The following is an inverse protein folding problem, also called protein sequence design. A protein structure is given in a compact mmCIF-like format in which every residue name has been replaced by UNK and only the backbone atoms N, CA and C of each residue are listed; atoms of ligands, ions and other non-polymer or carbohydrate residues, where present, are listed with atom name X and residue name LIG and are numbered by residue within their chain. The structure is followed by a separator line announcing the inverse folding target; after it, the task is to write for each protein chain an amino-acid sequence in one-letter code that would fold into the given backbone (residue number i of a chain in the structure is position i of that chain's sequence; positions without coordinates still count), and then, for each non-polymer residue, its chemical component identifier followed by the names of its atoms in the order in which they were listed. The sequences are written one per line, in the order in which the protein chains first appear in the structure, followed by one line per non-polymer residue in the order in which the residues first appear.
data_IF_902309784741
#
_entry.id   IF_902309784741
#
_cell.length_a   1.000
_cell.length_b   1.000
_cell.length_c   1.000
_cell.angle_alpha   90.00
_cell.angle_beta   90.00
_cell.angle_gamma   90.00
#
_symmetry.space_group_name_H-M   'P 1'
#
loop_
_entity.id
_entity.type
_entity.pdbx_description
1 polymer ?
#
# COMPACT_ATOMS: atom_id res chain seq x y z
N UNK A 1 9.01 0.31 15.36
CA UNK A 1 7.80 1.20 14.73
C UNK A 1 9.24 1.90 14.07
N UNK A 2 9.07 1.56 12.81
CA UNK A 2 9.88 2.30 11.76
C UNK A 2 9.06 2.87 10.53
N UNK A 3 8.89 4.31 10.40
CA UNK A 3 8.45 5.17 8.92
C UNK A 3 9.05 4.32 7.92
N UNK A 4 8.21 4.58 6.57
CA UNK A 4 8.50 4.04 5.77
C UNK A 4 7.77 4.86 4.89
N UNK A 5 8.10 5.17 3.53
CA UNK A 5 8.16 6.15 2.38
C UNK A 5 7.52 5.21 1.40
N UNK A 6 6.44 5.73 0.25
CA UNK A 6 6.19 4.95 -1.27
C UNK A 6 5.41 6.13 -2.03
N UNK A 7 6.49 6.02 -3.23
CA UNK A 7 6.26 7.55 -3.93
C UNK A 7 6.55 6.49 -5.42
N UNK A 8 5.63 6.40 -6.14
CA UNK A 8 6.19 5.26 -7.69
C UNK A 8 6.79 6.79 -8.35
N UNK A 9 6.92 7.57 -8.49
CA UNK A 9 8.18 8.94 -9.34
C UNK A 9 9.03 9.34 -8.62
N UNK A 10 9.65 8.71 -7.46
CA UNK A 10 10.90 8.85 -6.37
C UNK A 10 12.11 8.35 -7.46
N UNK A 11 13.23 9.19 -7.31
CA UNK A 11 13.95 8.85 -8.37
C UNK A 11 15.89 8.41 -7.45
N UNK A 12 15.16 8.22 -6.06
CA UNK A 12 16.79 7.35 -5.32
C UNK A 12 16.57 6.09 -4.98
N UNK A 13 17.38 5.49 -4.23
CA UNK A 13 17.94 4.29 -3.76
C UNK A 13 16.55 3.60 -3.53
N UNK A 14 15.43 3.98 -3.62
CA UNK A 14 14.44 3.08 -2.85
C UNK A 14 14.56 2.14 -1.56
N UNK A 15 15.03 2.72 -0.76
CA UNK A 15 15.10 2.43 0.47
C UNK A 15 14.60 2.22 1.42
N UNK A 16 13.56 3.39 1.20
CA UNK A 16 12.31 3.82 1.83
C UNK A 16 12.00 4.97 3.29
N UNK A 17 14.17 4.90 3.38
CA UNK A 17 13.75 5.91 4.75
C UNK A 17 12.89 7.43 4.47
N UNK A 18 13.17 8.48 3.95
CA UNK A 18 12.34 9.56 3.08
C UNK A 18 11.80 9.49 1.92
N UNK A 19 11.31 10.83 1.55
CA UNK A 19 10.74 11.10 -0.22
C UNK A 19 11.65 10.93 -1.10
N UNK A 20 13.09 11.10 -1.19
CA UNK A 20 14.40 10.88 -2.18
C UNK A 20 14.28 9.26 -2.48
N UNK A 21 14.37 8.87 -1.52
CA UNK A 21 14.66 7.10 -1.32
C UNK A 21 13.35 6.33 -1.73
N UNK A 22 11.89 7.17 -1.29
CA UNK A 22 10.91 6.27 -1.53
C UNK A 22 10.63 4.93 -2.03
N UNK A 23 10.15 3.59 -1.41
CA UNK A 23 9.73 2.76 -2.53
C UNK A 23 9.07 2.97 -3.50
N UNK A 24 9.47 2.48 -4.87
CA UNK A 24 8.99 2.37 -6.19
C UNK A 24 7.31 2.15 -6.06
N UNK A 25 7.04 1.10 -4.93
CA UNK A 25 5.55 0.17 -4.54
C UNK A 25 5.63 0.05 -3.39
N UNK A 26 4.35 0.28 -3.57
CA UNK A 26 3.74 -0.86 -2.12
C UNK A 26 3.82 -2.05 -1.69
N UNK A 27 3.71 -2.75 -2.22
CA UNK A 27 4.63 -4.02 -2.42
C UNK A 27 5.83 -4.32 -1.82
N UNK A 28 6.60 -3.74 -2.22
CA UNK A 28 8.24 -3.55 -2.04
C UNK A 28 8.23 -2.64 0.06
N UNK A 29 7.84 -1.70 -0.17
CA UNK A 29 7.42 -1.37 1.12
C UNK A 29 6.89 -2.24 2.38
N UNK A 30 5.52 -3.02 1.95
CA UNK A 30 5.33 -4.23 3.31
C UNK A 30 6.60 -5.61 2.99
N UNK A 31 7.18 -5.82 1.95
CA UNK A 31 8.15 -6.82 2.09
C UNK A 31 9.28 -6.81 3.31
N UNK A 32 9.81 -4.77 3.18
CA UNK A 32 10.31 -4.61 4.18
C UNK A 32 10.47 -4.29 5.37
N UNK A 33 8.67 -4.30 5.66
CA UNK A 33 8.29 -3.81 6.64
C UNK A 33 8.42 -4.76 7.84
N UNK A 34 7.99 -4.51 9.62
CA UNK A 34 7.84 -5.00 10.59
C UNK A 34 6.37 -4.78 11.14
N UNK A 35 5.66 -5.41 11.59
CA UNK A 35 4.79 -5.47 12.39
C UNK A 35 4.99 -4.08 13.33
N UNK A 36 3.53 -3.43 13.16
CA UNK A 36 3.54 -1.90 14.14
C UNK A 36 4.49 -0.79 13.01
N UNK A 37 4.82 -0.96 12.08
CA UNK A 37 5.39 0.01 11.48
C UNK A 37 4.12 1.32 10.51
N UNK A 38 4.73 2.21 10.14
CA UNK A 38 3.91 3.15 9.25
C UNK A 38 4.34 3.17 8.10
N UNK A 39 3.85 3.23 6.76
CA UNK A 39 3.93 3.43 5.62
C UNK A 39 3.38 4.72 5.16
N UNK A 40 4.27 5.86 5.08
CA UNK A 40 3.45 6.83 4.35
C UNK A 40 3.80 6.45 2.63
N UNK A 41 2.56 6.91 1.96
CA UNK A 41 2.41 7.02 0.28
C UNK A 41 1.84 8.24 0.27
N UNK A 42 2.80 8.61 -0.86
CA UNK A 42 3.02 9.91 -1.57
C UNK A 42 1.28 9.90 -2.07
N UNK A 43 0.57 11.44 -1.73
CA UNK A 43 -0.79 11.48 -2.78
C UNK A 43 -0.59 11.55 -3.86
N UNK A 44 1.02 12.04 -4.76
CA UNK A 44 1.03 11.48 -6.13
C UNK A 44 1.41 10.13 -6.68
N UNK A 45 1.33 8.99 -5.69
CA UNK A 45 1.83 7.58 -6.11
C UNK A 45 0.65 7.22 -6.71
N UNK A 46 1.27 7.24 -8.20
CA UNK A 46 0.22 6.04 -9.29
C UNK A 46 1.31 4.69 -9.62
N UNK A 47 0.83 3.85 -8.95
CA UNK A 47 1.78 2.44 -9.20
C UNK A 47 0.89 1.47 -10.56
N UNK A 48 1.23 1.12 -11.57
CA UNK A 48 0.73 0.49 -12.20
C UNK A 48 1.22 -0.76 -12.83
N UNK A 49 0.79 -2.26 -12.64
CA UNK A 49 1.68 -3.12 -13.20
C UNK A 49 0.51 -4.06 -13.93
N UNK A 50 1.46 -5.09 -15.19
CA UNK A 50 1.04 -5.98 -16.25
C UNK A 50 1.02 -7.22 -15.48
N UNK A 51 1.00 -7.47 -14.16
CA UNK A 51 1.30 -8.80 -13.40
C UNK A 51 0.48 -8.39 -12.47
N UNK A 52 -0.05 -9.66 -11.51
CA UNK A 52 -0.81 -9.94 -10.68
C UNK A 52 0.13 -8.97 -9.07
N UNK A 53 -0.49 -8.72 -8.41
CA UNK A 53 0.10 -7.94 -7.37
C UNK A 53 -0.20 -8.84 -6.08
N UNK A 54 0.33 -9.24 -5.53
CA UNK A 54 0.36 -9.61 -3.33
C UNK A 54 0.84 -8.34 -2.50
N UNK A 55 -0.19 -7.71 -2.45
CA UNK A 55 0.03 -7.07 -0.77
C UNK A 55 0.23 -8.09 0.36
N UNK A 56 1.59 -8.33 0.84
CA UNK A 56 2.11 -9.39 2.44
C UNK A 56 2.36 -7.66 2.93
N UNK A 57 1.72 -7.89 4.10
CA UNK A 57 1.79 -6.90 5.16
C UNK A 57 1.66 -7.75 6.43
N UNK A 58 3.08 -7.14 7.12
CA UNK A 58 3.59 -8.21 8.39
C UNK A 58 3.28 -8.09 9.95
N UNK A 59 1.80 -7.05 9.63
CA UNK A 59 1.38 -6.49 10.77
C UNK A 59 0.60 -7.79 11.56
N UNK A 60 0.62 -7.53 12.39
CA UNK A 60 -0.20 -8.18 13.59
C UNK A 60 -1.28 -7.93 14.42
N UNK A 61 -2.32 -8.62 15.31
CA UNK A 61 -3.17 -8.13 16.39
C UNK A 61 -2.56 -6.97 16.99
N UNK A 62 -1.97 -7.20 17.45
CA UNK A 62 -0.85 -6.42 18.92
C UNK A 62 -0.20 -5.05 17.98
N UNK A 63 -0.04 -5.11 16.73
CA UNK A 63 1.01 -4.23 16.16
C UNK A 63 0.72 -4.01 14.71
N UNK A 64 -0.22 -3.87 14.40
CA UNK A 64 -1.24 -3.57 13.11
C UNK A 64 0.02 -2.87 12.30
N UNK A 65 0.07 -3.28 10.87
CA UNK A 65 0.83 -1.91 10.03
C UNK A 65 -0.16 -1.04 9.14
N UNK A 66 0.14 0.31 9.77
CA UNK A 66 -0.56 1.55 9.00
C UNK A 66 0.01 2.07 7.48
N UNK A 67 -0.72 1.95 6.23
CA UNK A 67 -0.65 2.69 5.05
C UNK A 67 -1.44 3.46 5.04
N UNK A 68 -0.96 4.93 5.00
CA UNK A 68 -1.55 6.31 4.74
C UNK A 68 -1.04 6.80 3.62
N UNK A 69 -2.02 7.56 2.73
CA UNK A 69 -1.33 8.49 2.06
C UNK A 69 -1.79 9.92 2.37
N UNK A 70 -0.60 11.01 2.43
CA UNK A 70 -0.24 11.76 2.71
C UNK A 70 0.37 13.27 1.49
N UNK A 71 0.46 14.07 1.60
CA UNK A 71 1.21 14.87 1.26
C UNK A 71 2.50 14.88 1.41
N UNK A 72 3.02 14.27 0.29
CA UNK A 72 4.95 14.25 0.45
C UNK A 72 5.47 15.87 0.29
N UNK A 73 5.01 16.55 0.19
CA UNK A 73 4.93 17.79 0.28
C UNK A 73 4.94 18.89 1.24
N UNK A 74 4.50 17.84 2.19
CA UNK A 74 3.78 18.53 3.72
C UNK A 74 5.04 18.11 4.82
N UNK A 75 4.45 18.07 5.80
CA UNK A 75 5.12 17.74 7.22
C UNK A 75 6.25 16.76 7.02
N UNK A 76 7.46 16.18 7.73
CA UNK A 76 8.40 15.10 7.67
C UNK A 76 8.92 15.24 9.01
N UNK A 77 8.16 13.88 9.84
CA UNK A 77 7.29 12.59 9.56
C UNK A 77 5.77 14.06 8.92
N UNK A 78 4.91 13.46 8.47
CA UNK A 78 3.29 13.89 7.98
C UNK A 78 2.56 13.55 9.51
N UNK A 79 1.95 14.58 9.29
CA UNK A 79 1.16 14.66 10.81
C UNK A 79 -0.57 14.42 9.69
N UNK A 80 -1.60 14.77 10.80
CA UNK A 80 -3.29 14.73 10.25
C UNK A 80 -3.52 15.83 9.03
N UNK A 81 -2.65 16.74 9.48
CA UNK A 81 -3.14 17.60 8.17
C UNK A 81 -2.53 17.27 6.93
N UNK A 82 -2.10 15.84 7.03
CA UNK A 82 -1.02 16.04 5.52
C UNK A 82 -1.60 14.66 5.01
N UNK A 83 -3.03 13.89 5.75
CA UNK A 83 -3.46 12.91 5.13
C UNK A 83 -4.34 13.45 3.70
N UNK A 84 -3.97 12.56 2.67
CA UNK A 84 -4.74 12.72 1.65
C UNK A 84 -5.42 11.44 0.95
N UNK A 85 -5.98 11.21 -0.36
CA UNK A 85 -7.10 10.22 -0.72
C UNK A 85 -6.76 9.86 -2.41
N UNK A 86 -5.49 10.19 -2.44
CA UNK A 86 -5.98 9.90 -4.02
C UNK A 86 -4.41 8.65 -4.58
N UNK A 87 -3.63 8.50 -3.93
CA UNK A 87 -2.67 7.59 -4.26
C UNK A 87 -3.65 6.20 -5.06
N UNK A 88 -3.03 5.85 -5.86
CA UNK A 88 -3.68 4.59 -6.93
C UNK A 88 -2.56 3.78 -6.79
N UNK A 89 -3.21 2.37 -6.77
CA UNK A 89 -2.45 0.86 -6.81
C UNK A 89 -3.34 0.16 -8.11
N UNK A 90 -2.80 0.08 -9.38
CA UNK A 90 -3.33 -0.23 -10.12
C UNK A 90 -2.58 -1.67 -11.10
N UNK A 91 -4.01 -3.05 -11.31
CA UNK A 91 -2.88 -3.74 -12.27
C UNK A 91 -3.48 -3.84 -13.29
N UNK A 92 -3.20 -3.79 -14.79
CA UNK A 92 -3.76 -4.28 -16.00
C UNK A 92 -4.45 -5.47 -16.48
N UNK A 93 -5.01 -5.36 -17.23
CA UNK A 93 -5.45 -6.49 -17.63
C UNK A 93 -6.40 -7.41 -17.22
N UNK A 94 -6.35 -8.52 -17.41
CA UNK A 94 -6.63 -9.35 -16.32
C UNK A 94 -6.12 -9.90 -15.44
N UNK A 95 -5.53 -9.48 -14.58
CA UNK A 95 -4.57 -9.24 -13.43
C UNK A 95 -5.38 -9.00 -12.57
N UNK A 96 -5.08 -9.73 -10.84
CA UNK A 96 -5.30 -8.83 -9.68
C UNK A 96 -4.98 -8.52 -8.95
N UNK A 97 -5.53 -8.08 -7.58
CA UNK A 97 -4.70 -7.65 -6.47
C UNK A 97 -5.19 -8.29 -5.35
N UNK A 98 -4.21 -8.79 -4.97
CA UNK A 98 -4.80 -10.36 -3.54
C UNK A 98 -3.82 -9.37 -2.36
N UNK A 99 -5.05 -9.07 -0.82
CA UNK A 99 -4.02 -9.19 -0.12
C UNK A 99 -4.15 -10.03 1.21
N UNK A 100 -2.62 -10.79 1.06
CA UNK A 100 -2.77 -12.37 1.47
C UNK A 100 -1.09 -11.99 1.68
N UNK A 101 -1.01 -13.08 3.03
CA UNK A 101 0.32 -13.38 3.51
C UNK A 101 0.73 -14.76 3.96
N UNK A 102 1.63 -15.77 4.28
CA UNK A 102 1.32 -16.79 4.67
C UNK A 102 1.44 -16.74 6.83
N UNK A 103 1.17 -15.67 7.00
CA UNK A 103 1.13 -15.52 8.32
C UNK A 103 -0.20 -14.31 8.55
N UNK A 104 0.30 -14.34 10.09
CA UNK A 104 -0.68 -13.18 10.58
C UNK A 104 -0.90 -11.84 9.96
N UNK A 105 -1.91 -11.42 9.27
CA UNK A 105 -2.32 -10.26 8.92
C UNK A 105 -2.80 -8.72 9.20
N UNK A 106 -2.45 -7.81 9.91
CA UNK A 106 -3.13 -7.05 10.15
C UNK A 106 -2.68 -5.32 9.67
N UNK A 107 -3.83 -5.06 9.10
CA UNK A 107 -3.09 -3.72 7.78
C UNK A 107 -4.75 -2.73 8.05
N UNK A 108 -4.14 -1.71 8.29
CA UNK A 108 -4.97 -0.17 7.91
C UNK A 108 -4.80 0.36 6.56
N UNK A 109 -5.54 0.61 5.61
CA UNK A 109 -5.22 1.42 4.57
C UNK A 109 -5.74 2.08 4.52
N UNK A 110 -5.49 3.46 4.11
CA UNK A 110 -5.84 5.10 4.52
C UNK A 110 -5.92 5.64 3.03
N UNK A 111 -6.91 6.01 2.21
CA UNK A 111 -6.50 7.17 1.03
C UNK A 111 -6.25 6.38 -0.22
N UNK A 112 -6.25 5.35 -0.37
CA UNK A 112 -5.54 4.61 -1.48
C UNK A 112 -6.31 3.99 -2.33
N UNK A 113 -6.82 4.23 -3.68
CA UNK A 113 -7.54 3.39 -4.70
C UNK A 113 -6.98 2.32 -5.29
N UNK A 114 -7.24 1.22 -5.11
CA UNK A 114 -7.12 0.01 -5.38
C UNK A 114 -7.82 -0.62 -6.33
N UNK A 115 -7.16 -0.86 -7.73
CA UNK A 115 -7.92 -1.00 -8.96
C UNK A 115 -7.40 -2.35 -9.72
N UNK A 116 -7.95 -3.57 -9.71
CA UNK A 116 -7.74 -4.82 -9.99
C UNK A 116 -8.41 -5.11 -11.71
N UNK A 117 -7.25 -4.73 -12.36
CA UNK A 117 -7.57 -5.43 -13.71
C UNK A 117 -8.07 -4.12 -14.15
N UNK A 118 -7.76 -4.45 -15.30
CA UNK A 118 -8.67 -3.10 -16.33
C UNK A 118 -8.87 -3.60 -17.91
N UNK A 119 -9.45 -5.01 -17.75
CA UNK A 119 -9.67 -5.69 -18.81
C UNK A 119 -10.84 -6.42 -18.71
N UNK A 120 -11.21 -7.04 -19.82
CA UNK A 120 -12.91 -7.26 -19.80
C UNK A 120 -13.64 -8.55 -19.54
N UNK A 121 -12.50 -9.35 -18.42
CA UNK A 121 -12.42 -10.57 -18.13
C UNK A 121 -11.79 -10.77 -16.44
N UNK A 122 -12.99 -11.70 -15.72
CA UNK A 122 -12.18 -12.35 -14.67
C UNK A 122 -11.33 -11.33 -14.22
N UNK A 123 -11.35 -9.58 -13.18
CA UNK A 123 -10.48 -9.30 -12.40
C UNK A 123 -10.73 -9.76 -11.24
N UNK A 124 -10.51 -9.61 -9.96
CA UNK A 124 -10.40 -9.76 -8.79
C UNK A 124 -9.73 -9.45 -7.73
N UNK A 125 -10.19 -8.65 -6.58
CA UNK A 125 -9.33 -8.45 -5.71
C UNK A 125 -9.87 -9.31 -4.69
N UNK A 126 -8.82 -9.78 -4.08
CA UNK A 126 -8.74 -10.76 -2.96
C UNK A 126 -9.14 -10.19 -1.78
N UNK A 127 -9.57 -9.85 -0.95
CA UNK A 127 -9.50 -9.47 0.56
C UNK A 127 -8.87 -11.13 1.80
N UNK A 128 -7.95 -10.96 2.24
CA UNK A 128 -7.92 -11.60 3.16
C UNK A 128 -7.71 -12.91 3.01
N UNK A 129 -6.83 -13.47 2.13
CA UNK A 129 -6.76 -14.88 1.28
C UNK A 129 -5.57 -15.86 2.46
N UNK A 130 -5.19 -15.33 4.15
CA UNK A 130 -5.31 -16.58 4.59
C UNK A 130 -5.70 -16.51 6.08
N UNK A 131 -5.22 -17.10 6.95
CA UNK A 131 -5.32 -17.95 8.32
C UNK A 131 -5.86 -16.83 8.68
N UNK A 132 -4.96 -15.81 9.59
CA UNK A 132 -5.84 -14.38 10.56
C UNK A 132 -5.52 -13.58 10.13
N UNK A 133 -6.35 -12.63 9.12
CA UNK A 133 -6.22 -11.40 8.90
C UNK A 133 -6.87 -10.73 8.81
N UNK A 134 -6.90 -9.10 9.16
CA UNK A 134 -8.23 -8.15 8.95
C UNK A 134 -6.99 -7.08 8.18
N UNK A 135 -7.84 -6.80 7.30
CA UNK A 135 -7.59 -5.52 5.89
C UNK A 135 -9.01 -4.40 6.32
N UNK A 136 -8.51 -3.43 6.71
CA UNK A 136 -9.01 -2.49 7.37
C UNK A 136 -8.80 -1.10 6.07
N UNK A 137 -9.98 -0.81 5.28
CA UNK A 137 -10.15 0.31 4.59
C UNK A 137 -10.74 1.47 5.06
N UNK A 138 -10.18 2.57 4.86
CA UNK A 138 -10.41 3.91 5.72
C UNK A 138 -10.48 4.76 4.13
N UNK A 139 -11.50 5.70 3.90
CA UNK A 139 -11.14 6.53 2.42
C UNK A 139 -10.37 5.99 1.58
N UNK A 140 -10.42 4.47 1.06
CA UNK A 140 -10.31 3.76 -0.16
C UNK A 140 -11.02 3.41 -0.92
N UNK A 141 -11.28 3.28 -2.25
CA UNK A 141 -11.64 2.73 -2.78
C UNK A 141 -11.26 1.53 -3.78
N UNK A 142 -12.01 0.30 -3.77
CA UNK A 142 -11.91 -0.90 -4.29
C UNK A 142 -12.59 -0.67 -5.63
N UNK A 143 -12.06 -0.81 -7.00
CA UNK A 143 -12.43 -0.93 -8.24
C UNK A 143 -11.92 -2.68 -8.98
N UNK A 144 -12.41 -2.81 -9.87
CA UNK A 144 -12.38 -3.99 -10.71
C UNK A 144 -12.71 -3.41 -12.17
#
# INVERSE_FOLDING_TARGET
MTLRYVRSGAGGAATGVDWANAYLTLAAALTASAAGDTIYVSEDHAETQATSMTLASPGTAAAPVRVICVNHSGSVPPVSADIRTTATVTTTGTQFITFQTTADSFTVYDGITFSAGTGSSATTLTLAGSNRMSVKFRNCALRL
#
